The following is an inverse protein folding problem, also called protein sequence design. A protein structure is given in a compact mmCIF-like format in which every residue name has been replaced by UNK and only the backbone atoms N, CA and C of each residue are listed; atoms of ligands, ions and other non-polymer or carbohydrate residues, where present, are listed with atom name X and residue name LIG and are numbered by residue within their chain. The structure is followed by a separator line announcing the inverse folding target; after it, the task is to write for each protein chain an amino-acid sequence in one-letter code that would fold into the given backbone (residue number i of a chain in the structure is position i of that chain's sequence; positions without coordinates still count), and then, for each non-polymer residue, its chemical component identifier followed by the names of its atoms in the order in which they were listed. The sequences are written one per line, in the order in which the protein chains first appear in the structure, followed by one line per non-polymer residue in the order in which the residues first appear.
data_IF_705338088422
#
_entry.id   IF_705338088422
#
_cell.length_a   1.000
_cell.length_b   1.000
_cell.length_c   1.000
_cell.angle_alpha   90.00
_cell.angle_beta   90.00
_cell.angle_gamma   90.00
#
_symmetry.space_group_name_H-M   'P 1'
#
loop_
_entity.id
_entity.type
_entity.pdbx_description
1 polymer ?
#
# COMPACT_ATOMS: atom_id res chain seq x y z
N UNK A 1 10.04 16.82 31.84
CA UNK A 1 9.78 18.07 30.87
C UNK A 1 11.11 18.70 30.52
N UNK A 2 11.68 18.69 28.88
CA UNK A 2 13.20 19.20 28.37
C UNK A 2 12.75 20.30 27.80
N UNK A 3 13.33 21.46 27.73
CA UNK A 3 13.09 23.11 27.56
C UNK A 3 14.76 23.26 27.07
N UNK A 4 14.09 24.89 25.99
CA UNK A 4 15.49 25.28 25.75
C UNK A 4 14.52 26.67 25.46
N UNK A 5 14.85 28.07 25.87
CA UNK A 5 14.64 29.43 25.64
C UNK A 5 15.55 30.22 24.87
N UNK A 6 14.83 30.90 24.38
CA UNK A 6 15.73 32.42 23.39
C UNK A 6 16.34 33.09 24.23
N UNK A 7 17.66 33.07 23.50
CA UNK A 7 18.59 34.46 24.69
C UNK A 7 18.70 35.26 24.01
N UNK A 8 18.53 36.50 24.68
CA UNK A 8 17.70 37.93 24.31
C UNK A 8 17.48 38.20 22.57
N UNK A 9 18.28 38.39 21.85
CA UNK A 9 18.01 38.83 20.10
C UNK A 9 18.19 37.81 19.85
N UNK A 10 18.23 36.17 19.87
CA UNK A 10 18.93 35.40 19.32
C UNK A 10 17.67 34.52 18.47
N UNK A 11 17.34 34.56 16.74
CA UNK A 11 16.47 34.02 16.37
C UNK A 11 16.61 32.42 16.12
N UNK A 12 17.26 31.93 16.97
CA UNK A 12 17.50 30.59 17.01
C UNK A 12 17.74 29.63 18.16
N UNK A 13 16.94 28.76 18.92
CA UNK A 13 17.34 28.30 19.81
C UNK A 13 17.80 26.60 19.67
N UNK A 14 18.93 26.26 19.95
CA UNK A 14 18.96 24.82 19.77
C UNK A 14 19.33 24.02 20.99
N UNK A 15 17.92 22.82 20.71
CA UNK A 15 17.79 21.79 21.71
C UNK A 15 19.18 20.84 21.50
N UNK A 16 19.51 20.37 22.90
CA UNK A 16 20.96 19.44 23.18
C UNK A 16 20.50 18.25 23.05
N UNK A 17 20.70 17.13 21.77
CA UNK A 17 20.22 15.85 21.57
C UNK A 17 20.09 14.92 23.14
N UNK A 18 19.17 14.60 23.60
CA UNK A 18 18.86 13.44 24.88
C UNK A 18 18.52 12.18 24.11
N UNK A 19 19.14 11.59 24.92
CA UNK A 19 18.93 9.66 25.03
C UNK A 19 17.71 9.41 25.92
N UNK A 20 17.01 8.92 25.97
CA UNK A 20 15.67 8.44 26.77
C UNK A 20 15.67 6.67 26.73
N UNK A 21 16.17 6.55 27.67
CA UNK A 21 16.17 4.72 27.25
C UNK A 21 14.40 4.24 27.86
N UNK A 22 13.60 3.61 27.21
CA UNK A 22 12.65 3.11 27.24
C UNK A 22 12.35 1.54 28.25
N UNK A 23 12.07 1.34 29.34
CA UNK A 23 11.67 0.38 29.83
C UNK A 23 10.52 -0.63 29.91
N UNK A 24 9.56 0.12 29.66
CA UNK A 24 7.70 -0.92 29.53
C UNK A 24 7.59 -0.51 27.97
N UNK A 25 6.68 -1.77 28.10
CA UNK A 25 6.50 -1.85 26.16
C UNK A 25 5.17 -0.58 26.22
N UNK A 26 4.94 0.16 25.73
CA UNK A 26 3.75 1.42 25.43
C UNK A 26 4.02 1.87 24.25
N UNK A 27 2.56 2.95 23.93
CA UNK A 27 2.31 3.86 22.57
C UNK A 27 3.26 5.10 23.28
N UNK A 28 4.10 5.36 23.24
CA UNK A 28 4.39 6.76 23.43
C UNK A 28 4.63 8.03 22.38
N UNK A 29 3.37 9.37 22.70
CA UNK A 29 3.75 10.34 21.96
C UNK A 29 4.58 11.40 22.76
N UNK A 30 5.34 12.32 21.24
CA UNK A 30 5.92 13.38 21.79
C UNK A 30 5.37 14.34 21.38
N UNK A 31 5.63 15.28 22.24
CA UNK A 31 4.88 16.74 21.95
C UNK A 31 6.09 17.73 22.03
N UNK A 32 5.80 18.74 20.98
CA UNK A 32 6.70 19.81 21.50
C UNK A 32 5.24 20.94 21.62
N UNK A 33 5.63 21.60 22.78
CA UNK A 33 4.76 22.76 23.00
C UNK A 33 5.44 24.05 23.11
N UNK A 34 5.38 24.83 23.22
CA UNK A 34 5.64 26.12 22.98
C UNK A 34 4.80 26.99 24.08
N UNK A 35 5.49 27.42 25.56
CA UNK A 35 5.03 28.35 26.57
C UNK A 35 4.56 29.99 26.61
N UNK A 36 5.48 30.40 25.51
CA UNK A 36 5.56 31.69 24.89
C UNK A 36 4.18 32.44 24.19
N UNK A 37 3.54 32.90 24.96
CA UNK A 37 2.55 33.29 23.39
C UNK A 37 2.67 34.40 22.78
N UNK A 38 4.06 35.38 22.88
CA UNK A 38 4.96 35.73 21.78
C UNK A 38 5.36 35.17 20.52
N UNK A 39 5.17 33.67 20.23
CA UNK A 39 6.51 33.07 19.96
C UNK A 39 5.58 32.46 18.41
N UNK A 40 3.94 33.40 18.77
CA UNK A 40 3.07 33.25 17.14
C UNK A 40 4.29 33.19 15.62
N UNK A 41 3.71 31.45 15.06
CA UNK A 41 4.76 31.56 13.80
C UNK A 41 5.47 30.72 14.56
N UNK A 42 6.13 30.30 15.35
CA UNK A 42 7.53 29.57 15.44
C UNK A 42 7.58 28.37 15.11
N UNK A 43 8.78 28.00 14.05
CA UNK A 43 8.87 27.17 13.58
C UNK A 43 10.02 25.98 13.93
N UNK A 44 9.54 24.81 14.39
CA UNK A 44 10.53 23.93 15.24
C UNK A 44 10.46 22.91 14.00
N UNK A 45 12.13 23.26 13.49
CA UNK A 45 13.01 22.15 13.18
C UNK A 45 13.76 21.02 13.59
N UNK A 46 13.64 19.89 13.59
CA UNK A 46 14.19 18.45 14.37
C UNK A 46 14.17 17.10 13.87
N UNK A 47 14.90 16.48 14.31
CA UNK A 47 15.11 14.95 14.22
C UNK A 47 14.69 14.31 15.03
N UNK A 48 13.84 13.12 15.15
CA UNK A 48 13.75 12.28 16.43
C UNK A 48 13.92 10.88 15.94
N UNK A 49 14.80 10.19 16.71
CA UNK A 49 15.09 8.55 16.45
C UNK A 49 14.73 7.71 17.45
N UNK A 50 13.53 6.86 17.12
CA UNK A 50 13.39 5.87 17.47
C UNK A 50 14.00 4.53 17.43
N UNK A 51 13.98 4.12 17.69
CA UNK A 51 14.72 2.29 18.30
C UNK A 51 13.99 1.42 18.99
N UNK A 52 13.54 0.51 18.61
CA UNK A 52 12.63 -0.99 19.20
C UNK A 52 13.96 -1.69 19.57
N UNK A 53 14.27 -2.37 20.25
CA UNK A 53 14.91 -3.62 20.35
C UNK A 53 14.83 -4.65 19.08
N UNK A 54 14.09 -4.59 18.29
CA UNK A 54 13.91 -5.34 17.07
C UNK A 54 14.43 -4.79 15.77
N UNK A 55 14.92 -3.12 15.96
CA UNK A 55 15.39 -2.35 15.07
C UNK A 55 14.51 -1.33 14.84
N UNK A 56 14.79 -0.12 14.03
CA UNK A 56 13.82 1.05 13.64
C UNK A 56 12.67 0.79 13.40
N UNK A 57 12.04 -0.39 13.16
CA UNK A 57 10.93 -0.39 12.67
C UNK A 57 9.19 0.20 14.09
N UNK A 58 8.48 0.84 13.96
CA UNK A 58 7.63 1.37 14.70
C UNK A 58 6.50 0.11 15.16
N UNK A 59 6.68 -0.55 16.23
CA UNK A 59 6.03 -1.37 17.11
C UNK A 59 4.62 -2.32 16.52
N UNK A 60 3.64 -1.32 15.76
CA UNK A 60 2.43 -1.68 15.24
C UNK A 60 3.01 -2.08 13.94
N UNK A 61 3.56 -1.73 13.25
CA UNK A 61 4.34 -2.66 12.04
C UNK A 61 5.44 -3.57 12.32
N UNK A 62 6.18 -3.51 13.08
CA UNK A 62 6.80 -5.35 13.50
C UNK A 62 6.61 -6.48 12.86
N UNK A 63 5.00 -6.47 13.18
CA UNK A 63 4.68 -7.56 12.69
C UNK A 63 4.26 -7.89 11.37
N UNK A 64 3.90 -6.91 10.69
CA UNK A 64 3.78 -6.93 9.31
C UNK A 64 4.89 -7.35 8.23
N UNK A 65 6.51 -7.13 9.05
CA UNK A 65 7.38 -7.61 7.89
C UNK A 65 7.44 -9.23 8.30
N UNK A 66 7.15 -9.63 8.95
CA UNK A 66 7.39 -11.35 9.21
C UNK A 66 5.74 -11.82 8.46
N UNK A 67 5.18 -11.47 8.40
CA UNK A 67 3.74 -11.60 7.64
C UNK A 67 3.71 -11.62 6.03
N UNK A 68 4.89 -10.63 5.89
CA UNK A 68 4.91 -10.57 4.01
C UNK A 68 6.12 -11.25 3.49
N UNK A 69 7.11 -12.00 4.89
CA UNK A 69 7.82 -12.60 4.59
C UNK A 69 7.45 -14.28 4.59
N UNK A 70 6.45 -14.44 5.57
CA UNK A 70 6.02 -15.91 5.54
C UNK A 70 4.78 -15.93 4.25
N UNK A 71 4.14 -14.81 3.95
CA UNK A 71 3.10 -14.54 2.48
C UNK A 71 3.67 -14.99 1.37
N UNK A 72 5.13 -14.31 1.01
CA UNK A 72 5.97 -14.23 0.05
C UNK A 72 6.48 -15.86 -0.04
N UNK A 73 6.78 -16.49 0.72
CA UNK A 73 7.30 -18.00 0.34
C UNK A 73 6.21 -18.49 0.43
N UNK A 74 5.01 -18.31 0.84
CA UNK A 74 3.51 -19.27 0.86
C UNK A 74 2.93 -19.22 -1.04
N UNK A 75 3.80 -17.52 -1.63
CA UNK A 75 3.32 -17.55 -2.89
C UNK A 75 4.55 -17.93 -3.62
N UNK A 76 5.73 -18.18 -3.48
CA UNK A 76 6.72 -19.11 -4.07
C UNK A 76 6.12 -20.62 -4.21
N UNK A 77 5.56 -21.03 -2.89
CA UNK A 77 5.13 -22.76 -2.79
C UNK A 77 4.13 -22.87 -4.03
N UNK A 78 3.13 -21.52 -4.00
CA UNK A 78 2.25 -22.05 -4.44
C UNK A 78 2.43 -21.50 -6.24
N UNK A 79 3.37 -20.86 -6.70
CA UNK A 79 4.27 -20.15 -8.26
C UNK A 79 4.48 -21.66 -8.75
N UNK A 80 5.20 -22.83 -7.81
CA UNK A 80 5.78 -23.88 -7.75
C UNK A 80 4.75 -24.60 -8.53
N UNK A 81 4.25 -25.15 -7.54
CA UNK A 81 2.79 -25.83 -7.30
C UNK A 81 1.78 -25.59 -8.93
N UNK A 82 1.58 -24.51 -9.09
CA UNK A 82 0.83 -23.73 -10.21
C UNK A 82 1.88 -24.02 -11.34
N UNK A 83 2.87 -23.80 -11.30
CA UNK A 83 3.79 -23.93 -12.86
C UNK A 83 3.85 -25.02 -12.94
N UNK A 84 4.14 -25.96 -12.53
CA UNK A 84 4.27 -27.83 -12.34
C UNK A 84 2.84 -28.26 -12.98
N UNK A 85 1.45 -27.57 -12.25
CA UNK A 85 -0.11 -28.00 -13.31
C UNK A 85 0.38 -27.35 -14.44
N UNK A 86 0.52 -25.59 -14.34
CA UNK A 86 0.16 -25.64 -16.13
C UNK A 86 1.20 -26.20 -17.00
N UNK A 87 2.79 -26.70 -16.96
CA UNK A 87 3.71 -27.35 -17.19
C UNK A 87 2.99 -28.86 -17.95
N UNK A 88 2.17 -29.17 -16.68
CA UNK A 88 1.98 -31.05 -17.31
C UNK A 88 0.66 -30.84 -18.84
N UNK A 89 -0.33 -29.14 -18.46
CA UNK A 89 -1.36 -29.29 -18.84
C UNK A 89 -1.07 -28.37 -20.77
N UNK A 90 -0.40 -28.41 -20.46
CA UNK A 90 0.47 -26.94 -21.58
C UNK A 90 -0.22 -26.87 -23.20
N UNK A 91 -0.77 -28.38 -23.52
CA UNK A 91 -1.56 -28.39 -25.09
C UNK A 91 -3.21 -28.10 -24.21
N UNK A 92 -3.68 -27.68 -23.36
CA UNK A 92 -4.89 -27.18 -23.25
C UNK A 92 -5.28 -26.47 -22.49
N UNK A 93 -4.10 -25.11 -22.99
CA UNK A 93 -3.82 -23.91 -21.72
C UNK A 93 -5.28 -22.85 -22.32
N UNK A 94 -6.25 -22.50 -21.51
CA UNK A 94 -7.38 -21.44 -21.49
C UNK A 94 -6.84 -20.43 -21.52
N UNK A 95 -7.20 -19.10 -21.97
CA UNK A 95 -6.74 -17.54 -21.54
C UNK A 95 -7.31 -17.85 -20.27
N UNK A 96 -8.09 -18.19 -19.39
CA UNK A 96 -8.17 -17.98 -17.53
C UNK A 96 -6.67 -18.29 -17.51
N UNK A 97 -6.31 -19.47 -17.65
CA UNK A 97 -5.08 -19.89 -16.92
C UNK A 97 -4.17 -19.16 -16.97
N UNK A 98 -3.71 -17.80 -18.10
CA UNK A 98 -3.23 -17.04 -18.16
C UNK A 98 -3.40 -15.92 -17.57
N UNK A 99 -4.47 -15.47 -17.19
CA UNK A 99 -4.48 -14.69 -16.45
C UNK A 99 -4.66 -14.96 -14.80
N UNK A 100 -4.31 -16.28 -14.37
CA UNK A 100 -3.90 -16.93 -12.78
C UNK A 100 -2.94 -16.75 -12.80
N UNK A 101 -1.86 -17.32 -13.98
CA UNK A 101 -0.38 -16.84 -13.90
C UNK A 101 0.17 -15.81 -13.18
N UNK A 102 -0.85 -14.53 -14.19
CA UNK A 102 -0.49 -13.46 -13.97
C UNK A 102 -0.66 -12.78 -12.77
N UNK A 103 -1.64 -13.17 -11.92
CA UNK A 103 -2.42 -13.06 -10.43
C UNK A 103 -1.04 -13.03 -9.60
N UNK A 104 -0.91 -14.49 -9.63
CA UNK A 104 0.13 -15.50 -9.19
C UNK A 104 1.73 -14.49 -8.87
N UNK A 105 2.00 -14.12 -10.28
CA UNK A 105 3.40 -13.61 -10.43
C UNK A 105 3.57 -11.98 -9.89
N UNK A 106 2.20 -11.46 -10.44
CA UNK A 106 2.44 -10.14 -9.28
C UNK A 106 1.87 -10.32 -8.03
N UNK A 107 1.35 -11.09 -7.17
CA UNK A 107 1.47 -11.41 -6.07
C UNK A 107 2.78 -11.54 -5.42
N UNK A 108 3.43 -12.53 -5.90
CA UNK A 108 4.79 -13.05 -5.87
C UNK A 108 5.51 -11.04 -5.72
N UNK A 109 6.00 -10.98 -6.79
CA UNK A 109 6.09 -9.23 -6.83
C UNK A 109 5.87 -8.62 -5.29
N UNK A 110 4.74 -8.31 -5.46
CA UNK A 110 4.02 -7.78 -4.69
C UNK A 110 4.47 -8.12 -3.04
N UNK A 111 4.37 -9.37 -2.41
CA UNK A 111 4.94 -9.86 -1.18
C UNK A 111 6.48 -9.86 -1.29
N UNK A 112 7.20 -9.91 -1.80
CA UNK A 112 8.63 -9.65 -2.14
C UNK A 112 8.91 -7.91 -1.52
N UNK A 113 8.31 -7.40 -2.51
CA UNK A 113 8.55 -5.79 -2.21
C UNK A 113 8.12 -4.80 -0.72
N UNK A 114 7.06 -5.36 -0.44
CA UNK A 114 6.83 -5.25 1.10
C UNK A 114 7.86 -5.89 1.88
N UNK A 115 8.15 -7.30 1.58
CA UNK A 115 9.38 -7.54 2.77
C UNK A 115 10.14 -6.75 2.67
N UNK A 116 10.89 -5.85 1.20
CA UNK A 116 12.27 -5.78 1.27
C UNK A 116 11.86 -4.31 2.04
N UNK A 117 11.02 -3.81 1.67
CA UNK A 117 10.63 -2.16 2.03
C UNK A 117 10.45 -2.15 3.65
N UNK A 118 9.91 -3.09 4.22
CA UNK A 118 9.64 -3.17 5.69
C UNK A 118 11.11 -3.79 6.07
N UNK A 119 12.19 -4.90 5.58
CA UNK A 119 13.41 -4.98 5.82
C UNK A 119 14.24 -4.02 5.64
N UNK A 120 14.28 -2.85 4.32
CA UNK A 120 15.45 -2.15 4.65
C UNK A 120 14.47 -0.79 5.42
N UNK A 121 13.49 -0.46 5.90
CA UNK A 121 13.03 0.53 6.56
C UNK A 121 13.68 -0.13 8.29
N UNK A 122 13.81 -1.28 8.35
CA UNK A 122 13.91 -1.79 10.16
C UNK A 122 15.48 -1.44 10.24
N UNK A 123 15.86 -1.46 9.45
CA UNK A 123 17.72 -1.32 9.00
C UNK A 123 18.25 0.30 9.34
N UNK A 124 17.44 1.02 8.20
CA UNK A 124 18.27 2.41 8.18
C UNK A 124 17.04 3.49 8.96
N UNK A 125 16.13 3.06 9.69
CA UNK A 125 14.82 3.95 10.24
C UNK A 125 14.45 4.91 9.31
N UNK A 126 14.72 5.02 7.68
CA UNK A 126 14.30 5.75 6.94
C UNK A 126 13.42 4.51 6.44
N UNK A 127 11.79 5.23 5.68
CA UNK A 127 11.10 4.81 4.48
C UNK A 127 12.14 4.79 3.20
N UNK A 128 12.62 3.90 2.70
CA UNK A 128 13.06 3.63 1.05
C UNK A 128 11.91 3.98 0.19
N UNK A 129 12.31 5.31 -0.39
CA UNK A 129 11.16 6.07 -1.00
C UNK A 129 10.88 5.40 -2.55
N UNK A 130 12.03 5.03 -3.23
CA UNK A 130 12.08 4.06 -4.33
C UNK A 130 11.55 2.98 -4.37
N UNK A 131 11.53 1.63 -3.24
CA UNK A 131 11.22 0.63 -2.82
C UNK A 131 9.41 1.01 -2.65
N UNK A 132 9.27 1.62 -1.88
CA UNK A 132 7.94 1.81 -1.40
C UNK A 132 6.63 2.28 -2.73
N UNK A 133 7.57 3.04 -3.33
CA UNK A 133 6.50 3.35 -5.03
C UNK A 133 6.59 2.28 -5.80
N UNK A 134 7.36 1.35 -5.83
CA UNK A 134 7.30 -0.26 -6.49
C UNK A 134 6.12 -0.65 -6.20
N UNK A 135 6.52 -0.68 -4.84
CA UNK A 135 5.73 -1.76 -3.63
C UNK A 135 4.24 -1.54 -3.80
N UNK A 136 3.38 -0.36 -3.84
CA UNK A 136 2.51 0.35 -4.28
C UNK A 136 2.21 0.31 -5.70
N UNK A 137 2.65 0.47 -6.56
CA UNK A 137 2.32 0.38 -8.19
C UNK A 137 1.95 -0.97 -8.72
N UNK A 138 3.08 -2.13 -7.74
CA UNK A 138 2.73 -3.81 -7.78
C UNK A 138 1.35 -3.98 -7.13
N UNK A 139 1.54 -3.78 -5.79
CA UNK A 139 -0.34 -3.44 -5.59
C UNK A 139 -1.28 -3.27 -6.20
N UNK A 140 -1.17 -2.35 -6.34
CA UNK A 140 -2.46 -1.16 -7.08
C UNK A 140 -2.71 -1.76 -8.58
N UNK A 141 -1.94 -1.95 -9.49
CA UNK A 141 -1.89 -3.18 -10.05
C UNK A 141 -1.91 -4.48 -10.36
N UNK A 142 -2.08 -4.87 -9.44
CA UNK A 142 -2.30 -6.56 -9.16
C UNK A 142 -4.32 -6.50 -8.27
N UNK A 143 -4.46 -5.46 -7.68
CA UNK A 143 -5.76 -5.34 -7.22
C UNK A 143 -6.57 -4.49 -8.59
N UNK A 144 -5.97 -4.17 -9.22
CA UNK A 144 -6.77 -3.93 -10.60
C UNK A 144 -7.29 -4.79 -11.36
N UNK A 145 -5.86 -5.17 -11.76
CA UNK A 145 -5.72 -6.85 -13.04
C UNK A 145 -7.15 -8.06 -12.48
N UNK A 146 -6.98 -8.22 -10.65
CA UNK A 146 -7.70 -9.44 -10.10
C UNK A 146 -9.34 -8.62 -10.29
N UNK A 147 -9.70 -7.53 -10.18
CA UNK A 147 -11.25 -6.71 -10.70
C UNK A 147 -11.43 -6.91 -11.39
N UNK A 148 -10.18 -6.80 -12.72
CA UNK A 148 -10.68 -6.70 -14.34
C UNK A 148 -11.15 -7.66 -14.68
N UNK A 149 -10.26 -9.09 -14.60
CA UNK A 149 -10.44 -9.98 -14.28
C UNK A 149 -11.70 -10.96 -13.86
N UNK A 150 -11.86 -10.69 -12.71
CA UNK A 150 -13.44 -11.14 -12.08
C UNK A 150 -14.51 -11.02 -13.01
N UNK A 151 -14.35 -9.50 -13.21
CA UNK A 151 -15.29 -8.84 -14.21
C UNK A 151 -15.43 -9.50 -15.20
N UNK A 152 -14.49 -9.69 -16.25
CA UNK A 152 -14.72 -10.35 -16.82
C UNK A 152 -15.12 -11.73 -17.10
N UNK A 153 -14.60 -12.64 -16.19
CA UNK A 153 -15.20 -13.87 -16.32
C UNK A 153 -16.90 -13.93 -15.73
N UNK A 154 -16.78 -12.76 -15.12
CA UNK A 154 -18.33 -12.57 -14.18
C UNK A 154 -19.44 -12.70 -15.57
N UNK A 155 -18.91 -11.92 -16.53
CA UNK A 155 -19.61 -12.21 -18.19
C UNK A 155 -19.71 -12.98 -18.92
N UNK A 156 -18.77 -13.80 -18.49
CA UNK A 156 -18.74 -15.21 -19.18
C UNK A 156 -17.64 -15.08 -20.40
N UNK A 157 -16.43 -14.17 -20.04
CA UNK A 157 -15.11 -14.58 -21.01
C UNK A 157 -14.22 -15.89 -20.58
N UNK A 158 -14.16 -16.45 -22.11
CA UNK A 158 -13.20 -17.78 -22.09
C UNK A 158 -14.13 -18.78 -21.45
N UNK A 159 -15.50 -18.73 -21.05
CA UNK A 159 -16.25 -20.20 -20.89
C UNK A 159 -17.35 -19.88 -22.14
N UNK A 160 -18.06 -18.93 -22.09
CA UNK A 160 -19.48 -18.79 -22.54
C UNK A 160 -19.29 -17.94 -23.62
N UNK A 161 -18.89 -16.93 -23.97
CA UNK A 161 -18.35 -15.52 -25.42
C UNK A 161 -16.87 -15.96 -25.23
N UNK A 162 -16.04 -16.20 -26.76
CA UNK A 162 -14.82 -15.93 -26.85
C UNK A 162 -14.37 -14.00 -27.26
N UNK A 163 -15.20 -13.30 -27.16
CA UNK A 163 -14.91 -11.93 -27.00
C UNK A 163 -16.18 -10.99 -26.42
N UNK A 164 -15.92 -10.26 -25.68
CA UNK A 164 -17.00 -9.68 -25.13
C UNK A 164 -16.96 -8.25 -26.32
N UNK A 165 -16.59 -8.11 -27.32
CA UNK A 165 -16.72 -6.81 -28.14
C UNK A 165 -16.63 -5.44 -28.09
N UNK A 166 -17.68 -4.46 -28.17
CA UNK A 166 -17.21 -3.35 -27.39
C UNK A 166 -17.37 -3.04 -25.69
N UNK A 167 -17.79 -3.76 -25.55
CA UNK A 167 -17.99 -4.16 -23.53
C UNK A 167 -16.57 -4.10 -23.20
N UNK A 168 -15.36 -4.91 -23.76
CA UNK A 168 -13.94 -5.05 -23.44
C UNK A 168 -13.28 -3.87 -23.40
N UNK A 169 -13.42 -2.83 -24.18
CA UNK A 169 -12.81 -1.18 -23.81
C UNK A 169 -13.71 -0.26 -22.89
N UNK A 170 -14.91 -0.70 -22.61
CA UNK A 170 -15.32 0.14 -21.16
C UNK A 170 -15.06 -0.92 -20.01
N UNK A 171 -14.61 -1.59 -19.64
CA UNK A 171 -13.88 -2.65 -18.82
C UNK A 171 -12.53 -2.30 -18.50
N UNK A 172 -12.08 -2.38 -19.47
CA UNK A 172 -10.64 -1.16 -19.30
C UNK A 172 -10.39 -0.09 -19.00
N UNK A 173 -11.20 0.74 -19.75
CA UNK A 173 -11.65 2.05 -19.49
C UNK A 173 -11.74 2.04 -18.03
N UNK A 174 -12.38 1.37 -17.63
CA UNK A 174 -12.76 1.38 -16.06
C UNK A 174 -11.95 0.98 -15.25
N UNK A 175 -10.84 -0.38 -15.48
CA UNK A 175 -9.85 -0.54 -14.82
C UNK A 175 -8.63 0.12 -14.82
N UNK A 176 -8.62 0.98 -15.85
CA UNK A 176 -7.29 2.26 -16.11
C UNK A 176 -7.97 3.14 -15.18
N UNK A 177 -8.94 3.89 -14.88
CA UNK A 177 -9.85 5.15 -14.00
C UNK A 177 -9.86 4.56 -12.51
N UNK A 178 -9.57 2.98 -12.44
CA UNK A 178 -9.78 2.62 -10.76
C UNK A 178 -7.79 2.84 -10.38
N UNK A 179 -7.05 2.27 -11.31
CA UNK A 179 -5.54 2.07 -11.05
C UNK A 179 -5.35 3.24 -11.28
N UNK A 180 -5.20 4.52 -12.20
CA UNK A 180 -4.84 5.73 -11.97
C UNK A 180 -5.55 6.59 -10.26
N UNK A 181 -6.70 6.32 -9.89
CA UNK A 181 -7.20 6.82 -8.64
C UNK A 181 -6.50 6.36 -7.40
N UNK A 182 -6.28 4.50 -7.25
CA UNK A 182 -6.04 3.85 -6.33
C UNK A 182 -4.51 4.29 -6.03
N UNK A 183 -3.53 4.52 -7.27
CA UNK A 183 -2.72 4.16 -7.36
C UNK A 183 -2.16 5.95 -6.56
N UNK A 184 -2.55 6.74 -7.59
CA UNK A 184 -2.41 8.30 -6.36
C UNK A 184 -2.87 8.71 -4.53
N UNK A 185 -3.75 7.43 -4.57
CA UNK A 185 -4.23 7.39 -3.42
C UNK A 185 -2.97 6.73 -2.20
N UNK A 186 -3.49 5.58 -2.72
CA UNK A 186 -1.61 4.69 -1.65
C UNK A 186 -0.49 5.70 -2.11
N UNK A 187 0.13 5.95 -3.44
CA UNK A 187 1.47 7.09 -3.16
C UNK A 187 1.31 8.08 -2.04
N UNK A 188 0.22 8.50 -2.18
CA UNK A 188 0.31 9.65 -0.73
C UNK A 188 -0.01 9.43 0.20
N UNK A 189 -0.69 8.02 0.52
CA UNK A 189 -0.81 7.79 1.86
C UNK A 189 0.61 6.73 2.19
N UNK A 190 1.14 6.54 1.40
CA UNK A 190 2.75 5.55 1.60
C UNK A 190 3.71 6.46 1.39
N UNK A 191 4.26 7.50 0.84
CA UNK A 191 4.76 8.49 0.16
C UNK A 191 4.91 9.44 0.77
N UNK A 192 3.69 9.99 0.40
CA UNK A 192 3.16 11.61 1.19
C UNK A 192 3.46 11.62 2.44
N UNK A 193 4.58 12.76 2.75
CA UNK A 193 5.29 13.14 3.86
C UNK A 193 3.96 13.68 5.02
N UNK A 194 3.73 12.63 6.43
CA UNK A 194 2.96 12.69 7.60
C UNK A 194 2.35 14.05 8.02
N UNK A 195 3.52 15.09 7.62
CA UNK A 195 3.34 16.42 7.61
C UNK A 195 2.32 17.10 7.03
N UNK A 196 0.98 17.65 7.02
CA UNK A 196 -0.09 18.26 6.85
C UNK A 196 -0.82 17.70 5.85
N UNK A 197 -1.05 16.60 5.66
CA UNK A 197 -2.57 16.09 5.59
C UNK A 197 -3.79 15.87 5.92
N UNK A 198 -4.48 17.12 6.01
CA UNK A 198 -5.38 17.10 6.74
C UNK A 198 -6.62 16.06 6.48
N UNK A 199 -7.30 15.16 7.64
CA UNK A 199 -7.86 14.26 7.63
C UNK A 199 -9.45 14.87 6.60
N UNK A 200 -9.76 15.75 6.46
CA UNK A 200 -10.26 16.05 4.57
C UNK A 200 -9.47 15.84 3.49
N UNK A 201 -8.37 16.14 3.49
CA UNK A 201 -7.97 16.36 2.38
C UNK A 201 -7.91 14.30 2.00
N UNK A 202 -7.73 13.76 2.95
CA UNK A 202 -7.49 11.81 3.35
C UNK A 202 -8.82 11.49 2.69
N UNK A 203 -9.71 12.25 2.96
CA UNK A 203 -11.20 11.17 2.97
C UNK A 203 -11.53 11.70 1.70
N UNK A 204 -11.21 12.77 1.11
CA UNK A 204 -11.73 13.41 -0.27
C UNK A 204 -10.83 12.47 -1.36
N UNK A 205 -9.47 11.73 -0.50
CA UNK A 205 -8.89 11.38 -2.23
C UNK A 205 -9.68 9.44 -1.83
N UNK A 206 -10.03 9.07 -0.42
CA UNK A 206 -10.47 7.43 -0.44
C UNK A 206 -11.98 7.47 -1.04
N UNK A 207 -12.64 8.76 -0.96
CA UNK A 207 -13.91 8.74 -1.24
C UNK A 207 -14.22 8.13 -2.75
N UNK A 208 -13.57 8.54 -4.09
CA UNK A 208 -13.86 8.47 -5.52
C UNK A 208 -13.01 7.06 -5.66
N UNK A 209 -11.90 6.29 -5.12
CA UNK A 209 -11.54 5.22 -5.19
C UNK A 209 -12.99 4.16 -4.37
N UNK A 210 -13.27 4.60 -3.44
CA UNK A 210 -14.65 3.11 -2.59
C UNK A 210 -15.86 3.87 -3.25
N UNK A 211 -16.04 4.58 -4.20
CA UNK A 211 -17.37 4.67 -5.29
C UNK A 211 -16.83 3.78 -6.58
N UNK A 212 -15.59 3.66 -6.92
CA UNK A 212 -15.00 2.57 -7.91
C UNK A 212 -15.32 1.18 -7.28
N UNK A 213 -14.74 1.13 -6.40
CA UNK A 213 -14.89 -0.12 -6.20
C UNK A 213 -16.30 -0.53 -5.70
N UNK A 214 -17.53 0.02 -5.23
CA UNK A 214 -18.61 -0.09 -5.17
C UNK A 214 -19.05 -0.45 -6.78
N UNK A 215 -19.09 0.14 -7.81
CA UNK A 215 -19.36 0.04 -9.30
C UNK A 215 -18.28 -0.97 -9.68
N UNK A 216 -17.71 -1.63 -9.34
CA UNK A 216 -16.80 -3.03 -9.55
C UNK A 216 -18.37 -3.97 -8.71
N UNK A 217 -18.67 -3.82 -7.77
CA UNK A 217 -18.51 -4.95 -7.35
C UNK A 217 -20.14 -5.23 -8.12
N UNK A 218 -21.01 -4.14 -7.56
CA UNK A 218 -22.06 -4.00 -8.28
C UNK A 218 -22.74 -4.73 -9.77
N UNK A 219 -21.95 -4.00 -10.72
CA UNK A 219 -21.19 -4.54 -12.58
C UNK A 219 -20.82 -6.12 -11.65
N UNK A 220 -20.35 -6.53 -11.57
CA UNK A 220 -19.90 -8.22 -11.14
C UNK A 220 -20.98 -9.03 -10.71
N UNK A 221 -21.93 -8.45 -9.89
CA UNK A 221 -23.27 -8.93 -9.48
C UNK A 221 -24.31 -8.91 -10.53
N UNK A 222 -24.53 -8.00 -10.77
CA UNK A 222 -25.04 -7.91 -11.76
C UNK A 222 -24.88 -8.79 -13.20
N UNK A 223 -24.15 -8.83 -13.61
CA UNK A 223 -23.28 -9.96 -14.83
C UNK A 223 -23.73 -11.60 -14.41
N UNK A 224 -23.04 -11.73 -12.95
CA UNK A 224 -23.66 -13.04 -12.65
C UNK A 224 -25.01 -13.40 -12.53
N UNK A 225 -26.10 -12.63 -12.13
CA UNK A 225 -26.90 -12.59 -11.71
C UNK A 225 -27.83 -12.44 -13.69
N UNK A 226 -27.57 -12.30 -14.52
CA UNK A 226 -27.84 -12.23 -15.72
C UNK A 226 -27.84 -13.45 -16.54
N UNK A 227 -26.67 -14.03 -15.93
CA UNK A 227 -25.78 -15.27 -16.94
C UNK A 227 -26.80 -16.71 -16.12
N UNK A 228 -27.18 -16.20 -15.09
CA UNK A 228 -28.15 -17.09 -13.88
C UNK A 228 -29.54 -17.35 -14.72
N UNK A 229 -30.03 -16.95 -15.66
CA UNK A 229 -31.06 -17.02 -16.32
C UNK A 229 -31.61 -17.32 -17.48
#
# INVERSE_FOLDING_TARGET
MFGTSFNGDDLVATMQPKFIQITETGMYNLYFIHCDPNLKGLVIEGKTVWKNPTGYLPGRMAPLKNFYGFMSLAFVVLGIFWFSQYARFWREVLQLQNCITLVITLGMFEMALWYFEYAEFNKTGVRPTGITIWAVTFSTVKHTVARVIILMVSMGYGVVRPTLGGLTSKVIMLGGTFFLASEVLELVENVGAINDLSGKARLFLVLPVAMLDAFFILWIFTSLSRDSK
#
